data_IF_840049876591
#
_entry.id   IF_840049876591
#
_cell.length_a   1.000
_cell.length_b   1.000
_cell.length_c   1.000
_cell.angle_alpha   90.00
_cell.angle_beta   90.00
_cell.angle_gamma   90.00
#
_symmetry.space_group_name_H-M   'P 1'
#
loop_
_entity.id
_entity.type
_entity.pdbx_description
1 polymer ?
#
# COMPACT_ATOMS: atom_id res chain seq x y z
N UNK A 1 28.40 0.92 -5.88
CA UNK A 1 27.84 1.81 -5.33
C UNK A 1 26.40 2.89 -5.70
N UNK A 2 25.68 2.97 -7.03
CA UNK A 2 24.59 3.59 -7.38
C UNK A 2 23.77 1.98 -7.75
N UNK A 3 23.80 0.89 -8.16
CA UNK A 3 22.71 0.21 -8.06
C UNK A 3 21.88 -0.06 -7.11
N UNK A 4 22.63 -0.30 -5.63
CA UNK A 4 21.76 -0.37 -4.35
C UNK A 4 20.85 0.58 -4.05
N UNK A 5 21.03 2.06 -4.91
CA UNK A 5 20.28 3.29 -4.96
C UNK A 5 19.10 3.31 -5.66
N UNK A 6 19.49 2.99 -7.04
CA UNK A 6 18.62 2.58 -8.11
C UNK A 6 17.57 1.33 -7.37
N UNK A 7 17.71 -0.23 -6.52
CA UNK A 7 17.27 -0.82 -6.35
C UNK A 7 16.20 -0.21 -4.83
N UNK A 8 17.02 0.16 -4.34
CA UNK A 8 15.52 1.14 -3.36
C UNK A 8 14.96 1.97 -3.79
N UNK A 9 15.06 2.81 -4.76
CA UNK A 9 14.03 3.07 -5.43
C UNK A 9 12.64 2.35 -6.24
N UNK A 10 13.15 1.65 -6.62
CA UNK A 10 12.26 0.47 -7.28
C UNK A 10 11.82 -0.13 -6.44
N UNK A 11 12.34 -0.65 -4.85
CA UNK A 11 11.39 -0.66 -3.77
C UNK A 11 10.15 -0.11 -3.24
N UNK A 12 10.68 1.22 -3.10
CA UNK A 12 9.57 2.58 -2.75
C UNK A 12 8.43 2.49 -3.66
N UNK A 13 8.69 2.20 -4.92
CA UNK A 13 8.03 2.29 -5.82
C UNK A 13 7.50 1.03 -5.59
N UNK A 14 7.43 -0.29 -5.39
CA UNK A 14 6.83 -1.02 -5.41
C UNK A 14 6.05 -1.64 -4.68
N UNK A 15 6.51 -1.13 -3.19
CA UNK A 15 5.41 -0.81 -1.76
C UNK A 15 4.23 0.01 -1.89
N UNK A 16 5.10 1.06 -2.49
CA UNK A 16 3.51 2.18 -3.46
C UNK A 16 2.58 1.92 -4.09
N UNK A 17 3.07 1.04 -5.01
CA UNK A 17 1.70 0.15 -6.03
C UNK A 17 1.10 -0.61 -5.05
N UNK A 18 1.60 -1.41 -4.57
CA UNK A 18 0.85 -2.81 -3.41
C UNK A 18 -0.29 -1.97 -2.70
N UNK A 19 0.03 -0.41 -1.69
CA UNK A 19 -0.64 0.01 -0.77
C UNK A 19 -1.76 0.92 -1.80
N UNK A 20 -1.56 1.02 -2.93
CA UNK A 20 -2.02 1.84 -3.23
C UNK A 20 -3.40 0.96 -3.85
N UNK A 21 -3.05 -0.02 -4.71
CA UNK A 21 -3.97 -1.14 -4.79
C UNK A 21 -4.50 -1.75 -4.00
N UNK A 22 -4.32 -1.50 -2.79
CA UNK A 22 -5.34 -2.12 -1.64
C UNK A 22 -6.37 -0.80 -1.52
N UNK A 23 -5.92 0.50 -1.68
CA UNK A 23 -6.40 1.59 -0.99
C UNK A 23 -7.74 1.34 -2.15
N UNK A 24 -7.09 1.61 -3.79
CA UNK A 24 -7.95 1.12 -4.67
C UNK A 24 -9.34 0.35 -4.46
N UNK A 25 -8.98 -0.93 -3.87
CA UNK A 25 -9.94 -1.40 -3.73
C UNK A 25 -10.89 -1.36 -2.75
N UNK A 26 -10.81 -0.89 -1.74
CA UNK A 26 -11.18 -0.74 -0.56
C UNK A 26 -12.29 0.58 -0.96
N UNK A 27 -12.19 1.48 -1.86
CA UNK A 27 -12.81 2.73 -2.03
C UNK A 27 -13.56 2.44 -3.50
N UNK A 28 -13.19 1.31 -4.11
CA UNK A 28 -13.96 0.96 -5.44
C UNK A 28 -15.64 0.67 -5.25
N UNK A 29 -16.22 0.98 -6.47
CA UNK A 29 -17.78 1.49 -6.08
C UNK A 29 -18.21 -0.18 -6.72
N UNK A 30 -18.38 -1.25 -6.05
CA UNK A 30 -18.69 -2.75 -6.72
C UNK A 30 -19.88 -2.90 -7.68
N UNK A 31 -20.86 -2.27 -7.22
CA UNK A 31 -21.77 -2.00 -8.04
C UNK A 31 -21.43 -1.27 -9.61
N UNK A 32 -20.63 -0.12 -9.32
CA UNK A 32 -20.19 0.28 -10.89
C UNK A 32 -19.27 -0.64 -11.50
N UNK A 33 -18.39 -1.28 -10.71
CA UNK A 33 -17.98 -2.46 -11.63
C UNK A 33 -18.96 -3.64 -11.79
N UNK A 34 -19.59 -4.08 -11.53
CA UNK A 34 -20.38 -5.15 -11.54
C UNK A 34 -21.44 -4.93 -12.67
N UNK A 35 -21.97 -3.46 -12.77
CA UNK A 35 -22.59 -2.60 -14.33
C UNK A 35 -21.84 -2.90 -15.60
N UNK A 36 -20.62 -2.24 -14.88
CA UNK A 36 -19.65 -2.50 -16.03
C UNK A 36 -19.21 -3.69 -16.57
N UNK A 37 -18.71 -4.70 -15.75
CA UNK A 37 -18.36 -6.10 -16.07
C UNK A 37 -19.73 -7.03 -17.10
N UNK A 38 -20.84 -6.41 -16.99
CA UNK A 38 -22.02 -6.87 -17.75
C UNK A 38 -22.04 -5.95 -19.13
N UNK A 39 -21.40 -5.07 -19.04
CA UNK A 39 -21.13 -4.44 -20.76
C UNK A 39 -20.16 -4.97 -21.39
N UNK A 40 -19.29 -6.07 -21.25
CA UNK A 40 -18.40 -6.68 -21.91
C UNK A 40 -16.65 -5.74 -21.61
N UNK A 41 -16.78 -4.98 -20.46
CA UNK A 41 -15.87 -4.29 -20.42
C UNK A 41 -14.69 -5.09 -19.90
N UNK A 42 -13.27 -5.74 -20.37
CA UNK A 42 -12.32 -6.45 -19.93
C UNK A 42 -11.86 -6.67 -18.36
N UNK A 43 -11.67 -4.61 -18.52
CA UNK A 43 -10.95 -4.57 -16.76
C UNK A 43 -12.00 -4.51 -16.27
N UNK A 44 -13.23 -4.03 -16.34
CA UNK A 44 -14.65 -3.94 -15.19
C UNK A 44 -14.33 -5.81 -14.67
N UNK A 45 -14.66 -6.73 -15.56
CA UNK A 45 -14.71 -8.00 -15.41
C UNK A 45 -13.28 -8.61 -14.79
N UNK A 46 -11.78 -8.35 -14.94
CA UNK A 46 -11.25 -8.27 -14.47
C UNK A 46 -11.30 -8.26 -12.83
N UNK A 47 -11.76 -6.32 -12.47
CA UNK A 47 -11.49 -5.76 -11.40
C UNK A 47 -12.97 -7.13 -10.50
N UNK A 48 -13.97 -7.02 -11.06
CA UNK A 48 -15.17 -8.24 -11.00
C UNK A 48 -14.61 -9.32 -9.89
N UNK A 49 -13.74 -9.77 -10.45
CA UNK A 49 -13.26 -11.32 -10.03
C UNK A 49 -12.26 -11.13 -9.20
N UNK A 50 -12.02 -9.85 -8.89
CA UNK A 50 -11.23 -9.62 -7.50
C UNK A 50 -11.84 -9.45 -5.78
N UNK A 51 -13.29 -8.37 -6.80
CA UNK A 51 -14.40 -7.96 -5.56
C UNK A 51 -14.75 -9.67 -5.16
N UNK A 52 -15.15 -10.54 -5.77
CA UNK A 52 -15.85 -11.08 -5.27
C UNK A 52 -14.46 -12.24 -4.53
N UNK A 53 -13.45 -12.13 -4.55
CA UNK A 53 -12.52 -12.97 -4.08
C UNK A 53 -11.45 -12.24 -3.12
N UNK A 54 -12.17 -11.29 -2.35
CA UNK A 54 -11.79 -10.54 -1.54
C UNK A 54 -10.17 -11.24 -0.74
N UNK A 55 -10.34 -12.40 0.18
CA UNK A 55 -9.48 -13.15 0.59
C UNK A 55 -7.85 -13.22 0.08
N UNK A 56 -8.07 -13.63 -1.35
CA UNK A 56 -7.05 -13.91 -1.95
C UNK A 56 -6.49 -12.85 -2.48
N UNK A 57 -7.05 -11.43 -2.85
CA UNK A 57 -6.73 -10.31 -3.03
C UNK A 57 -5.71 -9.91 -2.03
N UNK A 58 -6.46 -9.38 -1.05
CA UNK A 58 -6.20 -8.87 0.16
C UNK A 58 -4.86 -9.47 0.78
N UNK A 59 -4.62 -11.06 0.88
CA UNK A 59 -3.64 -11.61 0.99
C UNK A 59 -2.15 -11.57 0.38
N UNK A 60 -2.06 -11.27 -1.12
CA UNK A 60 -1.15 -11.06 -2.27
C UNK A 60 -1.05 -9.71 -1.59
N UNK A 61 -1.87 -8.93 -1.71
CA UNK A 61 -1.57 -7.33 -1.53
C UNK A 61 -0.80 -7.07 0.17
N UNK A 62 -1.04 -7.69 1.04
CA UNK A 62 -0.54 -7.45 2.16
C UNK A 62 0.79 -7.93 2.06
N UNK A 63 1.22 -9.66 1.28
CA UNK A 63 2.44 -10.54 1.30
C UNK A 63 2.98 -9.28 0.65
N UNK A 64 2.68 -9.16 -0.81
CA UNK A 64 3.44 -8.04 -1.53
C UNK A 64 3.94 -6.86 -0.73
N UNK A 65 3.34 -5.78 0.08
CA UNK A 65 3.54 -5.20 0.43
C UNK A 65 5.19 -5.50 1.45
N UNK A 66 4.31 -6.45 2.58
CA UNK A 66 5.79 -6.81 3.33
C UNK A 66 6.78 -7.60 2.53
N UNK A 67 7.08 -8.06 1.99
CA UNK A 67 8.17 -8.33 0.81
C UNK A 67 8.90 -6.86 0.79
N UNK A 68 8.24 -6.22 0.05
CA UNK A 68 9.30 -5.19 -0.77
C UNK A 68 9.43 -4.62 0.53
N UNK A 69 8.46 -3.80 1.94
CA UNK A 69 9.40 -3.20 2.77
C UNK A 69 10.35 -3.88 3.68
N UNK A 70 10.29 -5.65 4.04
CA UNK A 70 11.64 -5.42 4.59
C UNK A 70 12.91 -5.85 3.66
N UNK A 71 12.57 -5.98 2.50
CA UNK A 71 13.86 -5.81 1.40
C UNK A 71 14.36 -4.31 1.21
N UNK A 72 13.44 -3.97 1.58
CA UNK A 72 13.35 -2.37 1.80
C UNK A 72 14.83 -1.98 2.58
N UNK A 73 14.11 -2.50 3.96
CA UNK A 73 15.17 -2.23 5.11
C UNK A 73 16.19 -2.79 5.31
N UNK A 74 16.57 -4.32 4.83
CA UNK A 74 17.85 -4.91 4.88
C UNK A 74 18.49 -4.33 3.79
N UNK A 75 18.13 -3.88 2.71
CA UNK A 75 19.38 -2.99 1.76
C UNK A 75 19.41 -1.68 2.23
N UNK A 76 18.64 -1.10 3.18
CA UNK A 76 18.46 0.17 3.67
C UNK A 76 20.00 0.47 4.66
N UNK A 77 19.80 -0.90 5.54
CA UNK A 77 21.03 -1.20 6.69
C UNK A 77 22.47 -1.24 5.87
N UNK A 78 22.75 -1.06 4.83
CA UNK A 78 24.08 -1.85 4.40
C UNK A 78 24.07 -0.30 3.18
N UNK A 79 23.14 0.07 2.54
CA UNK A 79 23.58 1.40 2.04
C UNK A 79 23.68 2.69 2.98
N UNK A 80 22.50 2.66 3.46
CA UNK A 80 22.74 3.84 4.62
C UNK A 80 23.85 4.23 5.35
N UNK A 81 24.39 2.85 5.99
CA UNK A 81 25.47 2.61 7.11
C UNK A 81 26.24 3.10 6.27
N UNK A 82 26.96 3.20 4.61
CA UNK A 82 27.88 3.04 4.03
C UNK A 82 28.12 4.66 3.40
N UNK A 83 26.32 5.16 3.43
CA UNK A 83 26.99 6.50 2.85
C UNK A 83 27.08 7.78 3.73
N UNK A 84 25.80 7.43 4.69
CA UNK A 84 25.70 8.00 5.96
C UNK A 84 26.05 8.37 7.68
N UNK A 85 27.11 7.21 7.44
CA UNK A 85 27.60 6.50 8.37
C UNK A 85 26.50 6.60 10.29
N UNK A 86 25.67 6.29 9.59
CA UNK A 86 24.39 6.00 10.74
C UNK A 86 24.65 4.98 11.65
N UNK A 87 24.09 4.93 12.74
CA UNK A 87 24.27 3.84 13.84
C UNK A 87 23.07 2.98 13.45
N UNK A 88 22.63 1.58 13.62
CA UNK A 88 21.85 1.11 13.22
C UNK A 88 20.20 1.49 14.13
N UNK A 89 20.52 1.87 14.92
CA UNK A 89 18.96 2.60 15.88
C UNK A 89 18.74 3.75 14.75
N UNK A 90 19.36 4.72 14.78
CA UNK A 90 19.61 5.89 13.52
C UNK A 90 18.71 5.59 12.01
N UNK A 91 19.53 4.39 11.14
CA UNK A 91 18.79 4.00 10.69
C UNK A 91 17.56 3.27 10.79
N UNK A 92 17.03 2.65 11.81
CA UNK A 92 15.88 1.59 11.90
C UNK A 92 14.96 2.55 12.17
N UNK A 93 14.92 4.01 12.96
CA UNK A 93 14.26 5.00 13.19
C UNK A 93 13.83 5.60 11.54
N UNK A 94 14.76 5.64 10.54
CA UNK A 94 14.62 6.39 8.79
C UNK A 94 14.25 5.48 8.08
N UNK A 95 14.01 4.09 8.71
CA UNK A 95 13.46 3.36 7.20
C UNK A 95 12.04 2.66 7.82
N UNK A 96 11.78 3.00 9.36
CA UNK A 96 10.07 2.84 9.78
C UNK A 96 9.67 3.80 9.97
N UNK A 97 10.24 5.31 9.54
CA UNK A 97 9.47 6.60 9.41
C UNK A 97 9.52 6.57 7.85
N UNK A 98 9.63 6.02 7.10
CA UNK A 98 9.93 5.90 5.29
C UNK A 98 8.39 5.20 5.17
N UNK A 99 8.61 3.95 5.79
CA UNK A 99 7.83 2.82 5.42
C UNK A 99 6.26 3.43 5.95
N UNK A 100 6.20 3.68 7.22
CA UNK A 100 5.24 4.30 8.00
C UNK A 100 4.58 5.69 6.77
N UNK A 101 5.19 6.40 6.38
CA UNK A 101 4.73 7.78 5.75
C UNK A 101 4.39 6.95 3.92
N UNK A 102 5.14 6.24 3.81
CA UNK A 102 4.23 5.29 2.23
C UNK A 102 2.72 4.99 2.58
N UNK A 103 3.33 4.08 3.91
CA UNK A 103 1.35 3.59 4.15
C UNK A 103 0.79 4.30 4.67
N UNK A 104 0.73 5.34 4.92
CA UNK A 104 -0.34 6.39 5.38
C UNK A 104 -0.41 7.54 4.56
N UNK A 105 0.19 8.16 3.79
CA UNK A 105 0.01 9.22 2.54
C UNK A 105 -1.36 8.71 1.57
N UNK A 106 -1.35 7.17 1.63
CA UNK A 106 -2.36 6.26 0.63
C UNK A 106 -3.93 6.33 0.89
N UNK A 107 -4.18 6.50 2.28
CA UNK A 107 -5.35 6.69 3.23
C UNK A 107 -6.18 7.28 3.16
N UNK A 108 -7.33 7.25 1.86
CA UNK A 108 -8.15 8.00 1.41
C UNK A 108 -9.18 8.86 2.85
N UNK A 109 -9.11 10.06 3.08
CA UNK A 109 -9.75 10.59 4.26
C UNK A 109 -11.12 10.98 4.58
N UNK A 110 -11.82 10.56 3.24
CA UNK A 110 -13.48 10.82 2.92
C UNK A 110 -13.84 9.67 3.69
N UNK A 111 -13.08 8.36 3.96
CA UNK A 111 -14.23 7.50 4.33
C UNK A 111 -14.38 6.82 5.92
N UNK A 112 -13.24 7.45 6.81
CA UNK A 112 -13.47 7.26 8.05
C UNK A 112 -13.98 8.38 8.80
N UNK A 113 -14.03 9.53 8.15
CA UNK A 113 -14.69 10.83 8.37
C UNK A 113 -16.41 10.34 8.70
N UNK A 114 -17.28 9.55 7.43
CA UNK A 114 -18.72 9.34 7.18
C UNK A 114 -18.68 8.54 8.21
N UNK A 115 -17.88 7.26 8.77
CA UNK A 115 -17.96 6.33 9.15
C UNK A 115 -18.33 7.08 11.06
N UNK A 116 -17.41 7.55 11.61
CA UNK A 116 -17.20 8.13 12.34
C UNK A 116 -18.71 9.39 13.05
N UNK A 117 -18.60 9.92 11.55
CA UNK A 117 -19.85 10.81 12.30
C UNK A 117 -21.40 10.49 12.09
N UNK A 118 -21.09 9.47 11.39
CA UNK A 118 -22.80 8.42 11.96
C UNK A 118 -22.65 7.76 12.76
N UNK A 119 -21.44 7.14 13.48
CA UNK A 119 -21.50 6.64 14.98
C UNK A 119 -21.81 7.62 15.74
N UNK A 120 -21.09 8.93 15.88
CA UNK A 120 -21.32 9.33 16.74
C UNK A 120 -22.94 10.25 16.78
N UNK A 121 -23.16 10.33 15.57
CA UNK A 121 -24.80 11.13 15.03
C UNK A 121 -26.03 10.18 15.88
N UNK A 122 -25.36 8.66 15.66
CA UNK A 122 -26.21 7.24 16.12
C UNK A 122 -25.70 7.50 17.23
N UNK A 123 -25.25 7.52 18.27
CA UNK A 123 -25.12 7.08 19.77
C UNK A 123 -25.55 8.37 20.99
N UNK A 124 -25.90 9.48 20.45
CA UNK A 124 -26.48 10.40 20.95
C UNK A 124 -28.14 10.75 20.12
#
# INVERSE_FOLDING_TARGET
>A
MGIELLFLVILVVFSAFFSSSEMSYIVANRLKIEIKAGKNNPAAQSAHHFITNPNSFYSTILIGNNIANITFASIAVSSLSSYFGFNEIEILLVSTLIILFLELIQVPRKRTWNGVVHFLRNSF
#
